data_IF_718439519994
#
_entry.id   IF_718439519994
#
_cell.length_a   1.000
_cell.length_b   1.000
_cell.length_c   1.000
_cell.angle_alpha   90.00
_cell.angle_beta   90.00
_cell.angle_gamma   90.00
#
_symmetry.space_group_name_H-M   'P 1'
#
loop_
_entity.id
_entity.type
_entity.pdbx_description
1 polymer ?
#
# COMPACT_ATOMS: atom_id res chain seq x y z
N UNK A 1 -28.74 -23.11 3.17
CA UNK A 1 -28.49 -21.89 2.91
C UNK A 1 -27.36 -20.83 3.13
N UNK A 2 -27.17 -20.98 1.90
CA UNK A 2 -25.28 -19.92 2.21
C UNK A 2 -26.61 -18.49 1.66
N UNK A 3 -26.64 -17.62 2.64
CA UNK A 3 -27.01 -16.13 3.03
C UNK A 3 -25.95 -15.76 1.80
N UNK A 4 -26.35 -14.59 0.64
CA UNK A 4 -25.59 -13.78 0.06
C UNK A 4 -24.88 -12.95 0.62
N UNK A 5 -23.59 -12.87 1.05
CA UNK A 5 -22.81 -11.85 1.92
C UNK A 5 -22.67 -11.27 0.76
N UNK A 6 -23.03 -9.96 1.15
CA UNK A 6 -22.55 -8.57 0.24
C UNK A 6 -21.41 -7.98 1.07
N UNK A 7 -20.39 -8.43 0.10
CA UNK A 7 -18.70 -7.73 0.50
C UNK A 7 -18.57 -6.76 -0.24
N UNK A 8 -18.10 -5.78 1.13
CA UNK A 8 -18.69 -4.18 0.66
C UNK A 8 -16.94 -4.11 -0.39
N UNK A 9 -17.22 -3.09 -1.12
CA UNK A 9 -15.87 -3.38 -2.42
C UNK A 9 -15.12 -1.91 -1.87
N UNK A 10 -14.13 -1.90 -2.07
CA UNK A 10 -13.24 -0.85 -2.09
C UNK A 10 -13.20 0.05 -2.72
N UNK A 11 -13.72 1.78 -2.21
CA UNK A 11 -13.57 2.38 -3.29
C UNK A 11 -12.53 3.32 -2.39
N UNK A 12 -11.96 4.58 -4.01
CA UNK A 12 -11.07 5.21 -2.80
C UNK A 12 -10.18 5.14 -1.92
N UNK A 13 -9.88 3.89 -1.55
CA UNK A 13 -8.67 3.50 -0.73
C UNK A 13 -7.30 3.07 -2.05
N UNK A 14 -6.32 3.54 -1.67
CA UNK A 14 -4.94 2.98 -2.61
C UNK A 14 -3.26 2.96 -1.77
N UNK A 15 -3.01 2.30 -2.09
CA UNK A 15 -1.37 2.02 -1.60
C UNK A 15 -0.49 2.70 -2.82
N UNK A 16 0.05 3.31 -2.32
CA UNK A 16 1.01 4.36 -3.01
C UNK A 16 2.78 4.08 -2.50
N UNK A 17 3.57 3.58 -3.47
CA UNK A 17 5.00 4.00 -2.88
C UNK A 17 5.92 4.82 -3.51
N UNK A 18 6.20 5.77 -2.66
CA UNK A 18 6.55 7.01 -2.94
C UNK A 18 8.01 7.35 -2.77
N UNK A 19 8.71 7.87 -3.45
CA UNK A 19 10.07 8.43 -3.47
C UNK A 19 10.16 9.75 -3.31
N UNK A 20 11.30 9.94 -2.50
CA UNK A 20 11.67 10.93 -2.13
C UNK A 20 13.36 11.35 -2.09
N UNK A 21 13.36 11.73 -2.45
CA UNK A 21 15.31 12.36 -2.42
C UNK A 21 15.92 13.30 -1.56
N UNK A 22 16.45 12.84 -0.42
CA UNK A 22 16.92 13.45 0.95
C UNK A 22 17.91 14.27 0.34
N UNK A 23 18.59 14.94 1.57
CA UNK A 23 19.74 15.92 1.49
C UNK A 23 21.06 15.34 1.20
N UNK A 24 21.32 13.77 0.73
CA UNK A 24 22.40 13.52 0.29
C UNK A 24 22.11 13.17 -0.95
N UNK A 25 21.29 13.56 -1.81
CA UNK A 25 20.60 12.96 -2.87
C UNK A 25 20.30 11.49 -3.03
N UNK A 26 19.75 11.13 -2.15
CA UNK A 26 19.48 9.71 -1.96
C UNK A 26 18.22 8.90 -2.13
N UNK A 27 17.78 8.43 -2.91
CA UNK A 27 16.28 7.91 -2.90
C UNK A 27 15.57 7.36 -1.74
N UNK A 28 14.58 7.58 -0.95
CA UNK A 28 14.11 7.20 0.39
C UNK A 28 12.92 6.68 -0.15
N UNK A 29 12.25 5.31 -0.25
CA UNK A 29 11.10 4.68 -0.62
C UNK A 29 10.36 4.23 1.04
N UNK A 30 8.98 4.86 0.48
CA UNK A 30 8.20 5.10 1.47
C UNK A 30 6.49 4.65 1.22
N UNK A 31 6.16 3.56 1.69
CA UNK A 31 4.96 2.75 1.20
C UNK A 31 3.95 3.60 2.43
N UNK A 32 2.83 4.17 1.41
CA UNK A 32 1.62 4.99 2.28
C UNK A 32 0.13 4.42 1.56
N UNK A 33 -0.72 4.57 2.37
CA UNK A 33 -2.35 4.18 2.69
C UNK A 33 -2.69 5.23 2.27
N UNK A 34 -3.65 5.80 1.28
CA UNK A 34 -4.14 7.05 0.26
C UNK A 34 -5.50 6.92 1.03
N UNK A 35 -6.51 7.82 1.43
CA UNK A 35 -7.93 7.22 1.91
C UNK A 35 -8.20 8.72 1.23
N UNK A 36 -8.54 8.45 -0.62
CA UNK A 36 -9.18 9.55 -1.19
C UNK A 36 -10.67 9.57 -1.21
N UNK A 37 -11.22 8.67 0.05
CA UNK A 37 -12.30 9.64 0.67
C UNK A 37 -13.02 10.69 0.75
N UNK A 38 -14.06 11.01 1.08
CA UNK A 38 -14.61 12.23 1.76
C UNK A 38 -14.89 11.84 3.08
N UNK A 39 -14.86 10.90 3.52
CA UNK A 39 -15.17 10.08 5.00
C UNK A 39 -13.96 9.76 5.54
N UNK A 40 -13.95 9.02 6.67
CA UNK A 40 -13.16 8.77 7.68
C UNK A 40 -13.04 7.12 7.45
N UNK A 41 -11.80 6.45 7.57
CA UNK A 41 -11.76 4.79 7.61
C UNK A 41 -11.33 5.19 8.89
N UNK A 42 -11.50 3.79 10.04
CA UNK A 42 -10.95 3.62 11.25
C UNK A 42 -10.67 2.17 11.26
N UNK A 43 -10.21 1.76 12.48
CA UNK A 43 -9.49 0.52 12.80
C UNK A 43 -8.69 0.17 11.39
N UNK A 44 -7.93 0.75 10.83
CA UNK A 44 -7.38 0.29 9.53
C UNK A 44 -6.31 -0.93 9.64
N UNK A 45 -6.30 -1.89 9.58
CA UNK A 45 -4.98 -2.91 9.65
C UNK A 45 -4.33 -2.95 8.06
N UNK A 46 -3.51 -3.11 7.80
CA UNK A 46 -2.93 -3.20 7.03
C UNK A 46 -1.05 -4.38 7.19
N UNK A 47 -1.38 -5.51 6.44
CA UNK A 47 -0.41 -6.76 6.58
C UNK A 47 0.36 -6.78 5.38
N UNK A 48 1.92 -6.54 5.65
CA UNK A 48 2.84 -6.21 4.32
C UNK A 48 3.07 -7.56 4.00
N UNK A 49 3.98 -7.82 3.06
CA UNK A 49 5.02 -8.98 3.03
C UNK A 49 4.85 -9.08 1.39
N UNK A 50 6.43 -9.54 1.32
CA UNK A 50 7.06 -9.66 -0.43
C UNK A 50 7.08 -11.36 -0.25
N UNK A 51 6.73 -11.66 -1.65
CA UNK A 51 7.17 -12.86 -1.89
C UNK A 51 7.63 -13.27 -3.48
N UNK A 52 8.13 -14.01 -3.79
CA UNK A 52 9.11 -14.34 -5.30
C UNK A 52 9.90 -15.24 -5.56
N UNK A 53 10.68 -14.87 -6.32
CA UNK A 53 12.16 -16.02 -6.86
C UNK A 53 13.08 -14.86 -7.15
N UNK A 54 14.70 -15.12 -6.61
CA UNK A 54 15.54 -14.24 -6.82
C UNK A 54 16.54 -15.61 -6.98
N UNK A 55 16.93 -15.06 -8.30
CA UNK A 55 18.11 -16.22 -9.11
C UNK A 55 17.53 -18.33 -9.37
N UNK A 56 16.29 -18.23 -9.11
CA UNK A 56 15.85 -19.51 -9.17
C UNK A 56 15.53 -20.00 -7.57
N UNK A 57 15.63 -19.17 -6.49
CA UNK A 57 15.25 -19.78 -5.34
C UNK A 57 14.49 -18.48 -4.84
N UNK A 58 13.87 -19.37 -3.87
CA UNK A 58 12.35 -19.09 -3.39
C UNK A 58 12.71 -18.16 -2.52
N UNK A 59 12.14 -16.60 -2.51
CA UNK A 59 12.38 -15.69 -1.44
C UNK A 59 11.12 -14.96 -0.79
N UNK A 60 10.99 -14.89 0.32
CA UNK A 60 9.75 -14.38 1.46
C UNK A 60 10.61 -13.41 2.61
N UNK A 61 9.62 -11.87 2.57
CA UNK A 61 10.17 -11.54 3.92
C UNK A 61 8.89 -11.78 4.59
N UNK A 62 9.33 -11.34 6.08
CA UNK A 62 8.12 -11.38 7.16
C UNK A 62 7.13 -10.70 6.93
N UNK A 63 6.11 -11.16 7.08
CA UNK A 63 4.92 -10.03 7.61
C UNK A 63 4.69 -9.45 8.75
N UNK A 64 4.84 -8.13 8.31
CA UNK A 64 4.40 -7.17 9.41
C UNK A 64 2.89 -6.77 9.34
N UNK A 65 2.87 -6.37 10.28
CA UNK A 65 1.42 -5.88 10.58
C UNK A 65 1.37 -4.00 11.41
N UNK A 66 0.53 -3.15 10.84
CA UNK A 66 0.50 -2.04 11.08
C UNK A 66 -1.43 -1.72 11.21
N UNK A 67 -1.07 -0.68 12.70
CA UNK A 67 -2.37 -0.51 13.11
C UNK A 67 -2.42 1.04 12.91
N UNK A 68 -3.81 1.72 12.49
CA UNK A 68 -3.75 2.94 12.54
C UNK A 68 -5.31 3.22 13.07
N UNK A 69 -5.91 3.59 13.82
CA UNK A 69 -7.11 3.80 14.45
C UNK A 69 -7.59 4.72 13.42
N UNK A 70 -7.71 5.91 12.83
CA UNK A 70 -8.37 6.60 11.89
C UNK A 70 -7.19 6.86 10.91
N UNK A 71 -7.89 7.43 9.36
CA UNK A 71 -7.14 7.60 8.15
C UNK A 71 -8.48 8.70 8.21
N UNK A 72 -7.89 10.13 8.05
CA UNK A 72 -9.41 10.63 7.97
C UNK A 72 -9.53 11.19 6.38
N UNK A 73 -10.50 11.96 6.00
CA UNK A 73 -10.98 12.25 4.31
C UNK A 73 -9.66 12.99 3.68
N UNK A 74 -9.80 12.85 2.77
CA UNK A 74 -8.48 12.90 1.49
C UNK A 74 -7.07 13.25 2.77
N UNK A 75 -6.84 12.25 3.17
CA UNK A 75 -5.33 12.32 3.62
C UNK A 75 -4.49 10.41 3.33
N UNK A 76 -3.43 10.90 3.92
CA UNK A 76 -2.80 9.49 3.99
C UNK A 76 -1.84 9.23 5.44
N UNK A 77 -1.13 8.30 5.24
CA UNK A 77 -0.82 7.62 6.65
C UNK A 77 0.22 6.66 5.97
N UNK A 78 1.67 6.91 6.15
CA UNK A 78 2.58 5.97 6.70
C UNK A 78 2.80 4.41 6.80
N UNK A 79 2.92 3.71 5.91
CA UNK A 79 2.70 2.59 6.15
C UNK A 79 4.30 2.13 7.03
N UNK A 80 5.11 1.89 6.00
CA UNK A 80 6.48 1.75 6.17
C UNK A 80 7.49 1.52 5.30
N UNK A 81 8.70 2.11 5.56
CA UNK A 81 9.84 2.25 4.57
C UNK A 81 9.81 0.70 3.95
N UNK A 82 10.43 1.29 2.32
CA UNK A 82 10.44 -0.24 1.68
C UNK A 82 12.31 -0.29 0.84
N UNK A 83 12.90 -0.89 0.78
CA UNK A 83 14.17 -1.19 0.31
C UNK A 83 14.45 -1.73 -1.25
N UNK A 84 14.61 -0.39 -2.04
CA UNK A 84 14.89 -1.31 -3.60
C UNK A 84 15.27 -2.88 -4.15
N UNK A 85 16.05 -3.40 -2.91
CA UNK A 85 16.48 -4.76 -2.97
C UNK A 85 15.44 -5.73 -2.59
N UNK A 86 13.78 -4.95 -2.62
CA UNK A 86 12.65 -5.71 -2.63
C UNK A 86 11.84 -5.60 -3.50
N UNK A 87 12.03 -4.90 -4.87
CA UNK A 87 11.35 -4.29 -5.60
C UNK A 87 11.52 -5.55 -6.94
N UNK A 88 12.63 -6.61 -6.95
CA UNK A 88 12.03 -7.70 -7.69
C UNK A 88 10.85 -8.81 -7.12
N UNK A 89 10.23 -8.52 -5.95
CA UNK A 89 9.23 -9.47 -5.37
C UNK A 89 8.06 -8.97 -5.72
N UNK A 90 6.80 -9.54 -5.44
CA UNK A 90 5.59 -9.04 -5.23
C UNK A 90 6.00 -8.60 -4.05
N UNK A 91 5.34 -7.39 -3.98
CA UNK A 91 5.12 -6.48 -2.71
C UNK A 91 3.83 -6.36 -2.46
N UNK A 92 2.87 -7.60 -1.29
CA UNK A 92 1.69 -7.67 -1.05
C UNK A 92 1.63 -6.73 0.20
N UNK A 93 0.41 -5.88 -0.30
CA UNK A 93 -0.19 -5.27 1.16
C UNK A 93 -1.53 -5.41 1.48
N UNK A 94 -2.23 -6.18 2.32
CA UNK A 94 -3.54 -6.54 2.51
C UNK A 94 -4.02 -5.51 4.08
N UNK A 95 -4.93 -4.77 2.63
CA UNK A 95 -5.84 -3.61 4.24
C UNK A 95 -7.12 -3.76 4.08
N UNK A 96 -7.50 -4.05 5.60
CA UNK A 96 -8.66 -4.19 5.95
C UNK A 96 -9.09 -2.57 6.80
N UNK A 97 -10.29 -2.40 7.02
CA UNK A 97 -10.75 -0.84 7.67
C UNK A 97 -11.97 -1.26 7.78
N UNK A 98 -12.72 -0.60 8.68
CA UNK A 98 -14.02 -0.08 9.06
C UNK A 98 -14.32 1.42 8.40
N UNK A 99 -15.34 1.09 7.65
CA UNK A 99 -16.41 2.53 7.46
C UNK A 99 -17.94 2.01 7.33
N UNK A 100 -18.84 3.17 7.87
CA UNK A 100 -20.05 2.64 8.46
C UNK A 100 -20.39 1.11 8.77
N UNK A 101 -20.06 0.59 10.36
CA UNK A 101 -19.97 -0.50 10.82
C UNK A 101 -19.99 -1.82 9.84
N UNK A 102 -19.12 -1.40 8.52
CA UNK A 102 -19.20 -2.51 7.63
C UNK A 102 -17.63 -2.27 8.18
N UNK A 103 -17.00 -3.94 7.25
CA UNK A 103 -15.43 -4.36 6.81
C UNK A 103 -14.85 -4.06 5.84
N UNK A 104 -14.04 -3.47 4.75
CA UNK A 104 -14.08 -3.85 3.81
C UNK A 104 -12.34 -4.10 3.93
N UNK A 105 -11.98 -4.62 2.73
CA UNK A 105 -10.76 -5.69 2.38
C UNK A 105 -10.53 -5.37 1.29
N UNK A 106 -9.24 -5.20 1.04
CA UNK A 106 -8.39 -5.56 -0.69
C UNK A 106 -6.70 -5.75 -0.06
N UNK A 107 -5.79 -6.55 -1.36
CA UNK A 107 -4.82 -6.47 -1.49
C UNK A 107 -4.87 -5.48 -2.50
N UNK A 108 -3.54 -4.95 -2.31
CA UNK A 108 -2.82 -4.55 -3.32
C UNK A 108 -1.57 -4.92 -4.04
N UNK A 109 -1.41 -5.51 -4.63
CA UNK A 109 0.38 -6.43 -5.13
C UNK A 109 1.37 -5.48 -5.95
N UNK A 110 2.11 -4.36 -5.97
CA UNK A 110 3.26 -4.45 -6.86
C UNK A 110 3.78 -5.33 -7.02
N UNK A 111 3.76 -5.85 -8.44
CA UNK A 111 4.57 -6.96 -9.47
C UNK A 111 6.00 -6.33 -9.37
N UNK A 112 7.02 -7.21 -9.41
CA UNK A 112 8.42 -6.96 -10.13
C UNK A 112 8.09 -6.41 -11.06
N UNK A 113 9.24 -5.34 -11.27
CA UNK A 113 9.47 -4.47 -11.98
C UNK A 113 8.47 -3.26 -12.45
N UNK A 114 7.24 -3.42 -11.36
CA UNK A 114 6.38 -2.11 -11.46
C UNK A 114 7.00 -0.76 -10.84
N UNK A 115 8.06 -0.99 -9.70
CA UNK A 115 8.86 0.32 -9.11
C UNK A 115 9.98 0.68 -9.73
N UNK A 116 9.54 1.17 -10.87
CA UNK A 116 10.75 2.07 -11.48
C UNK A 116 10.08 2.98 -12.38
N UNK A 117 11.54 3.92 -12.81
CA UNK A 117 11.68 5.31 -13.40
C UNK A 117 10.56 5.55 -14.32
N UNK A 118 10.23 4.57 -15.04
CA UNK A 118 9.15 4.69 -16.39
C UNK A 118 7.63 4.68 -15.85
N UNK A 119 7.15 4.24 -14.41
CA UNK A 119 6.08 4.11 -13.89
C UNK A 119 5.80 4.96 -12.91
N UNK A 120 7.21 5.87 -12.75
CA UNK A 120 7.17 6.94 -11.74
C UNK A 120 5.76 8.48 -12.33
N UNK A 121 4.76 8.10 -11.11
CA UNK A 121 3.87 9.59 -11.39
C UNK A 121 4.23 10.29 -10.54
N UNK A 122 3.90 11.60 -10.15
CA UNK A 122 3.34 12.64 -9.36
C UNK A 122 2.17 12.49 -8.68
N UNK A 123 2.47 11.96 -7.24
CA UNK A 123 1.39 11.76 -6.12
C UNK A 123 0.68 13.20 -5.51
N UNK A 124 -0.52 13.83 -5.85
CA UNK A 124 -0.44 14.98 -5.31
C UNK A 124 -0.76 14.65 -3.58
N UNK A 125 -1.42 13.35 -2.99
CA UNK A 125 -1.79 13.47 -1.90
C UNK A 125 -0.23 13.34 -1.01
N UNK A 126 0.45 13.00 -1.57
CA UNK A 126 1.92 13.01 -0.71
C UNK A 126 3.09 13.52 -1.32
N UNK A 127 2.69 14.32 -2.61
CA UNK A 127 3.56 15.61 -2.45
C UNK A 127 4.95 15.10 -3.37
N UNK A 128 4.92 13.69 -4.05
CA UNK A 128 6.14 13.14 -4.64
C UNK A 128 5.72 11.94 -5.47
N UNK A 129 6.75 11.89 -6.74
CA UNK A 129 6.08 11.18 -6.91
C UNK A 129 6.73 9.33 -6.58
N UNK A 130 5.93 8.40 -7.28
CA UNK A 130 5.74 7.17 -6.74
C UNK A 130 5.05 6.52 -7.79
N UNK A 131 5.14 5.34 -7.51
CA UNK A 131 3.54 4.62 -7.92
C UNK A 131 2.21 4.21 -7.34
N UNK A 132 1.42 4.32 -7.56
CA UNK A 132 0.20 4.02 -7.36
C UNK A 132 -0.57 2.53 -7.75
N UNK A 133 -0.92 2.03 -6.85
CA UNK A 133 -2.34 0.83 -6.96
C UNK A 133 -3.33 1.12 -6.59
N UNK A 134 -4.30 0.88 -7.85
CA UNK A 134 -5.28 1.38 -7.23
C UNK A 134 -6.38 0.04 -6.62
#
# INVERSE_FOLDING_TARGET
>A
MKEDIDIPQVTNVRVAIGRHINELNQAEWQVYLLNQNDHLISNVLVSSKGYGEKEGEPQKTSVLRHYFEEIGPQTSAKIEPIHPDVFHLNNEYWVSYYHDGKVFDKKYIFLPDTIQEGNLLYIDMIETEGVLHS
#
